data_IF_228152464814
#
_entry.id   IF_228152464814
#
_cell.length_a   1.000
_cell.length_b   1.000
_cell.length_c   1.000
_cell.angle_alpha   90.00
_cell.angle_beta   90.00
_cell.angle_gamma   90.00
#
_symmetry.space_group_name_H-M   'P 1'
#
loop_
_entity.id
_entity.type
_entity.pdbx_description
1 polymer ?
#
# COMPACT_ATOMS: atom_id res chain seq x y z
N UNK A 1 -11.85 21.89 -14.32
CA UNK A 1 -11.99 21.53 -13.14
C UNK A 1 -10.10 20.84 -12.65
N UNK A 2 -10.26 21.28 -11.41
CA UNK A 2 -8.52 20.57 -10.91
C UNK A 2 -8.68 20.01 -9.10
N UNK A 3 -7.44 19.04 -9.20
CA UNK A 3 -7.48 18.67 -8.14
C UNK A 3 -6.94 20.16 -6.82
N UNK A 4 -7.40 20.10 -5.68
CA UNK A 4 -7.18 21.12 -4.79
C UNK A 4 -6.27 20.79 -3.84
N UNK A 5 -6.45 19.52 -3.61
CA UNK A 5 -5.99 18.43 -2.54
C UNK A 5 -5.59 17.13 -2.56
N UNK A 6 -4.75 16.90 -1.39
CA UNK A 6 -4.57 15.26 -1.21
C UNK A 6 -4.80 15.09 -0.18
N UNK A 7 -5.18 14.11 0.40
CA UNK A 7 -5.51 13.48 2.01
C UNK A 7 -5.02 11.99 1.55
N UNK A 8 -3.96 11.45 2.52
CA UNK A 8 -3.63 10.36 2.55
C UNK A 8 -4.12 9.40 4.05
N UNK A 9 -4.25 8.51 3.91
CA UNK A 9 -4.55 7.57 5.04
C UNK A 9 -4.38 6.20 5.17
N UNK A 10 -3.99 5.23 6.76
CA UNK A 10 -3.22 4.26 6.20
C UNK A 10 -4.67 3.71 6.48
N UNK A 11 -5.12 2.28 5.65
CA UNK A 11 -5.85 1.38 6.18
C UNK A 11 -5.71 -0.13 6.25
N UNK A 12 -6.64 -0.64 6.26
CA UNK A 12 -6.66 -2.53 6.42
C UNK A 12 -7.06 -2.41 4.67
N UNK A 13 -6.29 -4.02 4.55
CA UNK A 13 -7.25 -4.38 3.09
C UNK A 13 -8.05 -6.10 3.87
N UNK A 14 -8.28 -6.79 2.73
CA UNK A 14 -9.04 -7.79 3.25
C UNK A 14 -8.62 -8.99 3.51
N UNK A 15 -7.27 -9.26 3.43
CA UNK A 15 -6.20 -9.93 4.30
C UNK A 15 -4.90 -10.20 4.52
N UNK A 16 -4.37 -10.46 4.73
CA UNK A 16 -2.72 -10.47 5.82
C UNK A 16 -1.61 -10.45 4.33
N UNK A 17 -0.70 -9.76 4.73
CA UNK A 17 0.66 -10.38 4.68
C UNK A 17 1.63 -11.08 5.05
N UNK A 18 1.73 -12.49 3.92
CA UNK A 18 2.38 -13.62 4.50
C UNK A 18 3.56 -14.06 3.95
N UNK A 19 4.52 -13.91 4.48
CA UNK A 19 5.91 -13.96 4.08
C UNK A 19 6.17 -15.59 3.53
N UNK A 20 6.13 -15.56 2.22
CA UNK A 20 5.92 -16.75 1.24
C UNK A 20 7.39 -17.74 1.61
N UNK A 21 8.49 -16.51 1.87
CA UNK A 21 9.85 -17.27 1.93
C UNK A 21 9.76 -18.19 2.80
N UNK A 22 9.31 -17.46 4.26
CA UNK A 22 9.27 -18.50 5.51
C UNK A 22 8.62 -19.35 5.50
N UNK A 23 7.38 -19.37 5.41
CA UNK A 23 6.29 -20.45 4.83
C UNK A 23 6.88 -21.51 4.20
N UNK A 24 7.48 -21.18 2.77
CA UNK A 24 7.82 -22.19 1.71
C UNK A 24 9.28 -22.87 2.99
N UNK A 25 10.12 -22.45 4.13
CA UNK A 25 10.71 -22.72 4.54
C UNK A 25 10.82 -23.82 5.15
N UNK A 26 9.36 -24.04 6.07
CA UNK A 26 8.59 -24.77 6.96
C UNK A 26 8.97 -24.77 8.17
N UNK A 27 10.32 -23.76 9.03
CA UNK A 27 11.00 -23.64 10.26
C UNK A 27 9.93 -22.68 10.72
N UNK A 28 8.78 -23.00 10.98
CA UNK A 28 7.60 -22.29 11.93
C UNK A 28 6.52 -23.31 12.42
N UNK A 29 5.82 -22.88 13.79
CA UNK A 29 4.99 -23.62 14.48
C UNK A 29 3.74 -22.62 13.60
N UNK A 30 2.29 -23.57 13.28
CA UNK A 30 0.88 -23.00 13.14
C UNK A 30 0.37 -22.93 14.37
N UNK A 31 0.22 -21.61 14.85
CA UNK A 31 -0.78 -21.16 16.25
C UNK A 31 -2.01 -20.58 15.81
N UNK A 32 -2.84 -21.46 15.73
CA UNK A 32 -4.61 -20.82 15.09
C UNK A 32 -4.35 -20.48 13.98
N UNK A 33 -4.12 -18.33 13.86
CA UNK A 33 -4.38 -18.35 12.41
C UNK A 33 -3.05 -17.17 11.91
N UNK A 34 -2.20 -17.68 13.37
CA UNK A 34 -0.36 -16.92 12.88
C UNK A 34 0.25 -17.96 12.42
N UNK A 35 1.61 -17.71 12.28
CA UNK A 35 3.08 -18.53 12.75
C UNK A 35 3.83 -18.22 13.04
N UNK A 36 4.18 -18.92 13.80
CA UNK A 36 5.48 -18.75 14.94
C UNK A 36 6.82 -19.02 14.49
N UNK A 37 7.65 -18.31 14.36
CA UNK A 37 8.96 -18.25 13.76
C UNK A 37 9.39 -16.91 13.57
N UNK A 38 10.44 -17.26 12.66
CA UNK A 38 11.30 -15.73 11.79
C UNK A 38 10.82 -15.53 11.02
N UNK A 39 10.44 -14.49 10.40
CA UNK A 39 9.86 -14.06 8.88
C UNK A 39 12.09 -13.85 7.89
N UNK A 40 11.56 -14.08 7.04
CA UNK A 40 13.02 -14.20 6.05
C UNK A 40 13.04 -13.02 4.80
N UNK A 41 11.74 -12.57 4.63
CA UNK A 41 11.79 -11.61 3.88
C UNK A 41 12.13 -9.96 4.17
N UNK A 42 12.63 -9.27 3.47
CA UNK A 42 12.92 -7.89 4.11
C UNK A 42 11.94 -7.38 4.38
N UNK A 43 11.27 -6.45 5.72
CA UNK A 43 10.49 -5.55 6.07
C UNK A 43 9.68 -6.31 7.30
N UNK A 44 8.99 -7.77 6.86
CA UNK A 44 8.21 -8.61 7.82
C UNK A 44 8.65 -8.57 9.03
N UNK A 45 7.81 -8.28 10.34
CA UNK A 45 8.24 -8.24 11.53
C UNK A 45 7.13 -9.77 11.73
N UNK A 46 6.75 -10.27 11.81
CA UNK A 46 5.71 -11.50 11.70
C UNK A 46 5.68 -12.24 10.50
N UNK A 47 5.61 -13.38 10.46
CA UNK A 47 5.91 -14.69 9.03
C UNK A 47 4.16 -14.11 8.31
N UNK A 48 3.41 -14.17 9.23
CA UNK A 48 2.07 -12.99 9.32
C UNK A 48 1.38 -11.97 9.91
N UNK A 49 1.22 -10.50 9.14
CA UNK A 49 1.06 -9.39 9.49
C UNK A 49 -0.37 -8.65 8.84
N UNK A 50 -0.62 -8.07 9.42
CA UNK A 50 -2.02 -7.40 8.54
C UNK A 50 -2.03 -6.50 7.43
N UNK A 51 -2.12 -6.97 6.55
CA UNK A 51 -2.30 -6.28 4.81
C UNK A 51 -2.87 -4.84 5.14
N UNK A 52 -1.87 -4.22 4.69
CA UNK A 52 -2.01 -2.73 4.62
C UNK A 52 -2.15 -2.13 3.65
N UNK A 53 -3.09 -0.74 3.24
CA UNK A 53 -3.22 -0.14 2.21
C UNK A 53 -3.02 1.64 2.87
N UNK A 54 -2.91 2.32 1.40
CA UNK A 54 -3.19 3.61 1.84
C UNK A 54 -4.13 4.31 0.66
N UNK A 55 -5.05 4.98 1.13
CA UNK A 55 -6.20 5.58 0.71
C UNK A 55 -5.45 6.22 0.31
N UNK A 56 -6.04 7.48 -0.82
CA UNK A 56 -5.45 8.30 -1.64
C UNK A 56 -7.11 8.82 -2.00
N UNK A 57 -6.85 10.27 -1.64
CA UNK A 57 -8.33 11.13 -1.73
C UNK A 57 -7.47 12.28 -2.44
N UNK A 58 -8.32 12.73 -3.45
CA UNK A 58 -8.25 13.53 -4.23
C UNK A 58 -9.54 14.85 -3.81
N UNK A 59 -9.39 15.93 -3.14
CA UNK A 59 -10.24 16.89 -3.28
C UNK A 59 -9.92 17.72 -4.42
N UNK A 60 -11.46 18.00 -5.18
CA UNK A 60 -11.50 18.45 -6.38
C UNK A 60 -11.94 19.91 -6.14
N UNK A 61 -11.48 20.69 -7.17
CA UNK A 61 -11.98 22.53 -7.00
C UNK A 61 -13.78 22.74 -6.72
N UNK A 62 -14.80 21.79 -6.78
CA UNK A 62 -15.83 21.89 -6.82
C UNK A 62 -16.45 21.49 -5.47
N UNK A 63 -15.18 20.99 -4.35
CA UNK A 63 -15.86 20.30 -3.31
C UNK A 63 -16.28 18.45 -3.51
N UNK A 64 -16.02 18.10 -4.61
CA UNK A 64 -15.63 16.24 -4.62
C UNK A 64 -14.95 15.70 -4.33
N UNK A 65 -15.07 14.75 -3.67
CA UNK A 65 -13.98 13.50 -3.37
C UNK A 65 -13.69 12.65 -4.26
N UNK A 66 -13.09 12.36 -4.93
CA UNK A 66 -12.57 11.19 -5.97
C UNK A 66 -11.15 10.36 -4.60
N UNK A 67 -11.44 8.73 -4.65
CA UNK A 67 -11.11 8.28 -4.12
C UNK A 67 -10.15 7.13 -4.62
N UNK A 68 -9.47 6.29 -3.93
CA UNK A 68 -8.78 4.86 -4.49
C UNK A 68 -7.30 4.46 -3.73
N UNK A 69 -7.51 3.21 -3.68
CA UNK A 69 -6.39 2.63 -2.66
C UNK A 69 -5.12 1.83 -3.55
N UNK A 70 -4.04 2.26 -2.52
CA UNK A 70 -2.74 1.66 -3.04
C UNK A 70 -3.22 0.47 -1.84
N UNK A 71 -2.56 -0.87 -2.23
CA UNK A 71 -3.04 -2.31 -1.98
C UNK A 71 -1.80 -3.35 -2.74
N UNK A 72 -1.25 -3.65 -2.19
CA UNK A 72 -0.34 -5.10 -2.50
C UNK A 72 -0.83 -6.46 -2.58
N UNK A 73 -0.62 -7.34 -2.91
CA UNK A 73 -0.79 -8.92 -3.24
C UNK A 73 -0.32 -9.17 -1.58
N UNK A 74 -1.12 -10.77 -1.59
CA UNK A 74 -0.75 -11.38 -0.19
C UNK A 74 1.12 -11.60 0.42
N UNK A 75 1.59 -11.90 -1.21
CA UNK A 75 2.74 -12.39 -1.19
C UNK A 75 4.02 -11.14 -1.35
N UNK A 76 3.46 -9.95 -0.74
CA UNK A 76 4.18 -8.87 -1.40
C UNK A 76 5.61 -9.30 -0.61
N UNK A 77 6.96 -8.50 -1.71
CA UNK A 77 8.10 -8.66 -1.36
C UNK A 77 8.70 -9.97 -1.95
N UNK A 78 7.69 -10.61 -2.44
CA UNK A 78 8.28 -12.13 -2.82
C UNK A 78 8.12 -12.43 -4.45
N UNK A 79 8.66 -13.20 -5.34
CA UNK A 79 8.94 -13.26 -6.14
C UNK A 79 8.93 -12.54 -7.48
N UNK A 80 9.85 -11.80 -6.80
CA UNK A 80 10.64 -10.48 -7.81
C UNK A 80 9.63 -9.13 -7.71
N UNK A 81 8.83 -9.06 -7.13
CA UNK A 81 7.26 -8.35 -6.96
C UNK A 81 8.34 -7.02 -6.15
N UNK A 82 7.71 -6.18 -5.96
CA UNK A 82 8.49 -4.52 -5.32
C UNK A 82 8.50 -5.18 -4.06
N UNK A 83 9.35 -4.51 -2.73
CA UNK A 83 8.72 -4.72 -1.38
C UNK A 83 7.95 -4.62 -0.46
N UNK A 84 7.79 -5.37 0.65
CA UNK A 84 6.73 -5.29 1.39
C UNK A 84 6.39 -3.74 1.49
N UNK A 85 4.81 -4.09 0.93
CA UNK A 85 3.97 -2.33 1.41
C UNK A 85 3.35 -2.24 2.78
N UNK A 86 4.34 -1.18 3.50
CA UNK A 86 3.86 -0.84 4.67
C UNK A 86 3.27 0.62 4.57
N UNK A 87 1.91 1.21 5.32
CA UNK A 87 1.44 2.37 4.68
C UNK A 87 2.37 3.56 5.17
N UNK A 88 2.80 3.25 6.53
CA UNK A 88 3.89 4.16 6.90
C UNK A 88 5.00 4.33 6.66
N UNK A 89 5.90 3.63 5.31
CA UNK A 89 7.04 3.76 5.01
C UNK A 89 6.97 4.59 3.58
N UNK A 90 5.49 4.34 2.85
CA UNK A 90 4.78 4.67 1.36
C UNK A 90 4.58 6.46 1.97
N UNK A 91 3.65 6.13 2.83
CA UNK A 91 2.84 7.62 2.73
C UNK A 91 4.01 9.05 2.80
N UNK A 92 4.78 8.96 3.79
CA UNK A 92 6.18 10.01 3.00
C UNK A 92 6.62 10.08 1.66
N UNK A 93 6.46 9.12 0.85
CA UNK A 93 6.85 9.17 -0.07
C UNK A 93 6.14 9.86 -1.35
N UNK A 94 4.79 9.35 -0.80
CA UNK A 94 3.46 9.70 -1.99
C UNK A 94 3.45 11.23 -1.24
N UNK A 95 3.66 11.37 -0.38
CA UNK A 95 3.48 13.24 0.11
C UNK A 95 5.07 13.94 -0.28
N UNK A 96 5.99 13.33 -0.65
CA UNK A 96 7.22 13.96 -0.85
C UNK A 96 7.40 14.12 -2.65
N UNK A 97 6.76 13.24 -3.06
CA UNK A 97 7.21 13.04 -4.62
C UNK A 97 5.68 13.20 -5.29
N UNK A 98 5.03 12.86 -4.85
CA UNK A 98 3.57 12.69 -6.17
C UNK A 98 2.09 13.43 -5.29
N UNK A 99 2.01 14.08 -4.23
CA UNK A 99 1.71 14.76 -4.16
C UNK A 99 1.16 16.37 -4.43
N UNK A 100 3.26 16.70 -4.28
CA UNK A 100 3.22 18.30 -5.10
C UNK A 100 2.84 18.09 -6.96
N UNK A 101 2.36 16.76 -7.30
CA UNK A 101 2.32 16.40 -9.17
C UNK A 101 1.53 16.73 -9.38
N UNK A 102 0.60 16.56 -8.15
CA UNK A 102 -0.67 16.03 -8.43
C UNK A 102 -1.55 17.56 -8.24
N UNK A 103 -1.44 17.59 -6.79
CA UNK A 103 -2.16 19.24 -6.72
C UNK A 103 -1.96 20.58 -7.92
N UNK A 104 -2.98 21.16 -8.07
CA UNK A 104 -3.54 22.06 -9.25
C UNK A 104 -3.65 21.43 -11.10
N UNK A 105 -3.26 20.16 -10.95
CA UNK A 105 -3.52 19.49 -12.03
C UNK A 105 -4.95 19.56 -12.72
N UNK A 106 -5.21 19.97 -13.78
CA UNK A 106 -6.39 19.89 -14.39
C UNK A 106 -6.96 18.70 -14.90
N UNK A 107 -8.13 18.37 -14.20
CA UNK A 107 -8.69 16.65 -14.90
C UNK A 107 -9.77 17.12 -16.20
N UNK A 108 -8.40 16.52 -17.50
CA UNK A 108 -8.71 16.33 -18.68
C UNK A 108 -9.56 15.20 -18.98
N UNK A 109 -8.34 14.08 -19.46
CA UNK A 109 -8.77 12.68 -19.70
C UNK A 109 -7.58 11.62 -18.88
N UNK A 110 -8.02 10.67 -17.95
CA UNK A 110 -8.06 9.79 -17.94
C UNK A 110 -6.22 9.66 -18.14
N UNK A 111 -6.60 9.02 -19.18
CA UNK A 111 -5.17 8.45 -20.19
C UNK A 111 -4.00 9.73 -19.92
N UNK A 112 -4.43 10.85 -20.07
CA UNK A 112 -3.53 12.22 -19.84
C UNK A 112 -3.33 12.02 -18.18
N UNK A 113 -3.70 11.99 -17.40
CA UNK A 113 -3.33 12.27 -16.20
C UNK A 113 -3.00 11.19 -15.86
N UNK A 114 -2.99 9.57 -15.86
CA UNK A 114 -1.75 8.79 -15.46
C UNK A 114 -0.88 8.32 -16.12
N UNK A 115 -0.23 9.57 -16.91
CA UNK A 115 1.31 9.44 -17.53
C UNK A 115 2.28 10.51 -16.80
#
# INVERSE_FOLDING_TARGET
MHIKDVILSKGLTGFYFDDQKAIRHGDYVVNGLSYDGEPVTPGFVNIRQAGESVSVQLVLANGQVAYGDCAAVQYSGAGGRDPLFLADDYIPLIEKYIVPALIGKELTSFRKLAK
#
